data_IF_208980379683
#
_entry.id   IF_208980379683
#
_cell.length_a   1.000
_cell.length_b   1.000
_cell.length_c   1.000
_cell.angle_alpha   90.00
_cell.angle_beta   90.00
_cell.angle_gamma   90.00
#
_symmetry.space_group_name_H-M   'P 1'
#
loop_
_entity.id
_entity.type
_entity.pdbx_description
1 polymer ?
#
# COMPACT_ATOMS: atom_id res chain seq x y z
N UNK A 1 -4.34 -10.35 7.00
CA UNK A 1 -3.05 -9.64 6.40
C UNK A 1 -3.56 -8.13 6.19
N UNK A 2 -2.59 -7.51 5.89
CA UNK A 2 -2.71 -5.77 6.51
C UNK A 2 -1.94 -5.19 5.06
N UNK A 3 -1.93 -4.23 4.63
CA UNK A 3 -1.29 -3.49 3.80
C UNK A 3 -0.73 -2.73 4.42
N UNK A 4 -0.07 -1.81 4.23
CA UNK A 4 1.29 -1.04 5.34
C UNK A 4 0.70 0.62 4.95
N UNK A 5 1.12 0.80 3.78
CA UNK A 5 0.48 2.72 3.39
C UNK A 5 -0.11 3.18 3.80
N UNK A 6 -0.78 4.05 4.35
CA UNK A 6 -1.90 4.37 4.89
C UNK A 6 -2.70 3.92 5.11
N UNK A 7 -2.57 2.51 5.39
CA UNK A 7 -3.67 1.74 6.50
C UNK A 7 -2.72 1.12 7.62
N UNK A 8 -1.72 1.02 7.79
CA UNK A 8 -1.38 1.10 9.43
C UNK A 8 -1.08 2.40 9.76
N UNK A 9 -0.79 3.24 9.13
CA UNK A 9 -0.95 4.86 9.48
C UNK A 9 -2.21 5.92 8.61
N UNK A 10 -1.98 6.72 9.07
CA UNK A 10 -3.09 7.83 8.16
C UNK A 10 -2.30 8.73 6.98
N UNK A 11 -3.06 8.69 5.77
CA UNK A 11 -2.41 9.99 5.20
C UNK A 11 -1.91 11.01 5.43
N UNK A 12 -2.37 11.68 6.59
CA UNK A 12 -2.25 12.68 7.09
C UNK A 12 -0.58 13.11 7.77
N UNK A 13 -0.34 11.83 7.98
CA UNK A 13 1.57 11.70 8.19
C UNK A 13 2.11 11.85 6.97
N UNK A 14 1.46 12.21 6.08
CA UNK A 14 2.28 12.84 4.74
C UNK A 14 3.61 11.34 4.11
N UNK A 15 3.68 10.63 4.54
CA UNK A 15 4.55 9.74 3.98
C UNK A 15 4.64 9.50 2.70
N UNK A 16 3.81 9.27 1.96
CA UNK A 16 3.10 8.49 0.86
C UNK A 16 3.64 9.69 0.01
N UNK A 17 3.26 11.19 -0.06
CA UNK A 17 3.32 12.08 -0.44
C UNK A 17 4.82 12.60 -0.99
N UNK A 18 5.51 11.66 0.15
CA UNK A 18 7.45 11.86 -0.05
C UNK A 18 7.34 11.03 -1.26
N UNK A 19 7.04 9.39 -1.05
CA UNK A 19 7.57 8.59 -2.25
C UNK A 19 6.48 9.23 -3.54
N UNK A 20 5.58 9.67 -3.60
CA UNK A 20 4.96 10.52 -5.01
C UNK A 20 5.60 11.23 -5.57
N UNK A 21 6.67 12.50 -4.52
CA UNK A 21 7.45 13.55 -5.29
C UNK A 21 8.11 12.94 -5.79
N UNK A 22 8.85 11.92 -4.77
CA UNK A 22 10.63 10.69 -5.08
C UNK A 22 9.94 10.32 -6.54
N UNK A 23 9.06 9.52 -6.89
CA UNK A 23 8.67 9.04 -7.78
C UNK A 23 8.91 10.32 -9.40
N UNK A 24 8.26 11.32 -9.03
CA UNK A 24 7.94 12.13 -10.42
C UNK A 24 9.58 12.73 -10.86
N UNK A 25 10.31 13.02 -9.26
CA UNK A 25 11.74 13.49 -9.31
C UNK A 25 12.30 12.31 -10.26
N UNK A 26 12.44 11.40 -9.77
CA UNK A 26 13.20 10.02 -10.56
C UNK A 26 13.16 9.51 -12.06
N UNK A 27 11.74 10.35 -12.23
CA UNK A 27 11.34 9.63 -14.03
C UNK A 27 11.78 11.19 -14.43
N UNK A 28 11.48 12.67 -14.17
CA UNK A 28 12.21 13.24 -14.85
C UNK A 28 13.78 13.19 -15.13
N UNK A 29 14.68 13.15 -14.16
CA UNK A 29 15.90 12.76 -14.10
C UNK A 29 16.55 11.53 -15.09
N UNK A 30 15.67 10.18 -15.04
CA UNK A 30 16.13 9.29 -15.81
C UNK A 30 15.73 9.65 -17.43
N UNK A 31 14.67 10.09 -17.42
CA UNK A 31 14.00 10.39 -18.82
C UNK A 31 14.40 11.50 -19.20
N UNK A 32 14.78 12.57 -18.94
CA UNK A 32 15.61 13.86 -19.10
C UNK A 32 14.23 14.64 -19.43
N UNK A 33 13.03 14.68 -18.81
CA UNK A 33 12.24 15.43 -19.50
C UNK A 33 11.62 16.57 -17.82
N UNK A 34 10.42 16.92 -18.33
CA UNK A 34 10.20 17.93 -17.31
C UNK A 34 9.37 17.27 -15.96
N UNK A 35 8.57 18.00 -14.94
CA UNK A 35 8.01 17.31 -13.55
C UNK A 35 6.87 17.11 -13.76
N UNK A 36 6.44 18.43 -15.10
CA UNK A 36 4.77 18.02 -15.52
C UNK A 36 4.71 16.50 -16.38
N UNK A 37 5.97 16.54 -17.16
CA UNK A 37 6.06 15.25 -18.33
C UNK A 37 5.75 13.79 -17.26
N UNK A 38 6.68 14.08 -16.11
CA UNK A 38 7.30 12.82 -14.93
C UNK A 38 5.97 12.21 -14.61
N UNK A 39 5.45 13.21 -13.88
CA UNK A 39 3.89 13.52 -12.67
C UNK A 39 2.75 13.03 -13.75
N UNK A 40 2.85 13.34 -15.01
CA UNK A 40 1.86 12.62 -15.56
C UNK A 40 2.08 10.81 -16.46
N UNK A 41 3.34 10.98 -16.74
CA UNK A 41 3.43 9.47 -16.98
C UNK A 41 3.59 8.40 -15.72
N UNK A 42 3.85 8.91 -14.47
CA UNK A 42 3.46 8.70 -13.08
C UNK A 42 2.18 8.19 -13.02
N UNK A 43 1.29 8.92 -13.06
CA UNK A 43 -0.18 8.53 -12.96
C UNK A 43 -1.11 7.57 -13.78
N UNK A 44 -0.68 7.83 -15.32
CA UNK A 44 -1.02 6.99 -16.22
C UNK A 44 -0.53 5.26 -15.93
N UNK A 45 1.00 5.43 -15.78
CA UNK A 45 1.50 3.92 -15.33
C UNK A 45 0.55 3.33 -14.42
N UNK A 46 0.23 4.18 -13.41
CA UNK A 46 -0.55 3.94 -11.99
C UNK A 46 -1.90 3.50 -12.32
N UNK A 47 -2.25 4.16 -13.26
CA UNK A 47 -3.43 3.80 -13.47
C UNK A 47 -3.86 2.58 -14.44
N UNK A 48 -2.69 2.35 -15.54
CA UNK A 48 -3.07 0.98 -16.30
C UNK A 48 -2.67 -0.04 -15.93
N UNK A 49 -1.56 -0.04 -14.94
CA UNK A 49 -0.74 -1.24 -14.21
C UNK A 49 -0.62 -1.06 -13.56
N UNK A 50 -1.19 -0.55 -12.06
CA UNK A 50 -1.93 -0.38 -10.86
C UNK A 50 -0.40 -0.03 -10.10
N UNK A 51 1.11 0.00 -10.43
CA UNK A 51 1.77 0.78 -9.99
C UNK A 51 2.70 1.17 -10.94
N UNK A 52 3.30 2.54 -10.75
CA UNK A 52 3.81 3.26 -11.83
C UNK A 52 5.53 2.51 -12.16
N UNK A 53 5.94 1.93 -11.41
CA UNK A 53 6.79 0.62 -11.96
C UNK A 53 6.38 0.25 -12.61
N UNK A 54 5.59 -1.04 -12.41
CA UNK A 54 4.81 -1.97 -13.01
C UNK A 54 4.71 -1.15 -14.84
N UNK A 55 4.19 0.04 -15.03
CA UNK A 55 4.24 0.29 -15.97
C UNK A 55 5.17 0.83 -16.69
N UNK A 56 6.35 0.71 -16.27
CA UNK A 56 8.13 1.15 -17.45
C UNK A 56 8.63 -0.42 -17.11
N UNK A 57 8.37 -1.49 -16.30
CA UNK A 57 8.53 -2.67 -16.84
C UNK A 57 7.89 -3.32 -17.85
N UNK A 58 6.46 -3.00 -18.22
CA UNK A 58 5.73 -3.83 -19.38
C UNK A 58 5.83 -3.02 -20.27
N UNK A 59 6.79 -1.64 -20.60
CA UNK A 59 6.80 -1.14 -21.50
C UNK A 59 8.25 -1.05 -22.07
N UNK A 60 9.27 -1.85 -21.01
CA UNK A 60 10.10 -2.31 -21.53
C UNK A 60 11.65 -1.27 -21.45
N UNK A 61 10.89 -0.10 -20.60
CA UNK A 61 12.27 0.78 -20.94
C UNK A 61 12.79 0.69 -19.82
N UNK A 62 13.99 0.43 -20.28
CA UNK A 62 15.53 0.12 -19.44
C UNK A 62 16.18 1.39 -18.92
N UNK A 63 15.70 2.82 -19.22
CA UNK A 63 15.96 3.82 -18.40
C UNK A 63 15.80 3.67 -16.80
N UNK A 64 14.64 3.14 -16.70
CA UNK A 64 13.93 2.99 -15.11
C UNK A 64 14.48 1.57 -15.18
N UNK A 65 15.65 1.25 -13.95
CA UNK A 65 16.22 0.40 -13.37
C UNK A 65 15.18 0.15 -11.33
N UNK A 66 14.35 -0.88 -12.01
CA UNK A 66 13.48 -0.90 -10.67
C UNK A 66 14.35 -0.84 -9.64
N UNK A 67 15.07 -1.29 -9.08
CA UNK A 67 15.85 -2.03 -7.85
C UNK A 67 16.16 -0.30 -7.38
N UNK A 68 16.89 0.62 -8.30
CA UNK A 68 17.58 2.28 -8.03
C UNK A 68 16.18 3.04 -7.99
N UNK A 69 14.92 2.16 -8.71
CA UNK A 69 13.45 3.13 -8.55
C UNK A 69 13.17 3.54 -7.15
N UNK A 70 12.95 1.91 -6.81
CA UNK A 70 12.65 1.54 -5.13
C UNK A 70 13.11 2.03 -4.10
N UNK A 71 14.47 1.90 -3.85
CA UNK A 71 15.84 2.26 -3.31
C UNK A 71 15.60 4.01 -3.31
N UNK A 72 15.20 5.05 -4.27
CA UNK A 72 15.28 5.88 -4.27
C UNK A 72 13.97 6.46 -3.88
N UNK A 73 13.25 5.82 -4.13
CA UNK A 73 11.52 6.29 -3.74
C UNK A 73 11.02 6.17 -1.82
N UNK A 74 11.83 5.27 -1.35
CA UNK A 74 11.50 4.59 -0.26
C UNK A 74 12.95 5.20 1.12
N UNK A 75 13.58 5.96 0.01
CA UNK A 75 14.80 6.93 0.61
C UNK A 75 13.53 8.27 1.46
N UNK A 76 12.91 8.21 2.38
CA UNK A 76 12.13 9.08 2.78
C UNK A 76 12.25 9.40 4.21
N UNK A 77 11.59 10.51 4.43
CA UNK A 77 11.69 10.96 5.93
C UNK A 77 10.89 10.32 7.23
N UNK A 78 10.70 9.39 7.87
CA UNK A 78 9.71 8.85 8.52
C UNK A 78 9.49 9.68 10.04
N UNK A 79 9.98 10.99 9.97
CA UNK A 79 9.60 11.56 11.66
C UNK A 79 8.98 11.81 11.96
N UNK A 80 7.55 12.09 11.25
CA UNK A 80 6.27 12.11 11.67
C UNK A 80 5.48 11.24 12.00
N UNK A 81 5.87 9.73 12.03
CA UNK A 81 5.51 8.90 11.90
C UNK A 81 5.55 8.74 13.95
N UNK A 82 4.86 8.21 14.63
CA UNK A 82 4.47 8.04 16.01
C UNK A 82 4.46 6.85 16.38
N UNK A 83 4.72 6.25 17.47
CA UNK A 83 4.58 4.71 18.02
C UNK A 83 2.74 4.68 17.83
N UNK A 84 2.29 3.75 17.57
CA UNK A 84 0.79 3.79 17.96
C UNK A 84 0.40 2.71 19.15
N UNK A 85 0.47 3.23 20.05
CA UNK A 85 0.46 2.01 21.31
C UNK A 85 -1.04 1.46 21.36
N UNK A 86 -2.03 2.01 20.78
CA UNK A 86 -3.61 1.29 20.95
C UNK A 86 -3.64 0.22 19.96
N UNK A 87 -3.15 0.87 18.50
CA UNK A 87 -2.79 -0.67 17.61
C UNK A 87 -2.02 -1.81 18.01
N UNK A 88 -0.79 -1.65 18.73
CA UNK A 88 0.28 -2.29 18.94
C UNK A 88 -0.25 -3.56 20.04
N UNK A 89 -1.49 -2.79 21.08
CA UNK A 89 -2.23 -3.33 21.96
C UNK A 89 -2.92 -4.21 20.83
N UNK A 90 -3.60 -3.85 20.30
CA UNK A 90 -4.99 -4.70 19.26
C UNK A 90 -4.48 -6.04 18.64
N UNK A 91 -3.47 -5.24 18.33
CA UNK A 91 -2.85 -6.19 17.09
C UNK A 91 -2.01 -7.14 17.68
N UNK A 92 -1.50 -7.33 19.31
CA UNK A 92 -1.21 -8.50 19.73
C UNK A 92 -1.91 -9.15 20.71
N UNK A 93 -3.19 -8.59 20.76
CA UNK A 93 -4.41 -9.66 21.06
C UNK A 93 -5.42 -10.60 20.14
N UNK A 94 -5.01 -9.76 18.89
CA UNK A 94 -5.59 -10.72 18.04
C UNK A 94 -4.98 -12.17 17.48
N UNK A 95 -6.43 -13.22 17.89
CA UNK A 95 -5.77 -14.32 17.37
C UNK A 95 -4.79 -14.67 15.64
N UNK A 96 -4.01 -15.49 15.57
CA UNK A 96 -3.85 -15.93 14.04
C UNK A 96 -2.66 -15.15 13.58
N UNK A 97 -1.59 -15.74 12.84
CA UNK A 97 -0.73 -14.94 12.02
C UNK A 97 -1.03 -13.82 11.27
N UNK A 98 0.38 -12.97 11.37
CA UNK A 98 -0.48 -11.22 10.81
C UNK A 98 0.72 -10.93 9.73
N UNK A 99 0.34 -10.85 8.93
CA UNK A 99 1.23 -10.51 7.51
C UNK A 99 0.71 -9.04 7.23
N UNK A 100 1.99 -8.57 6.63
CA UNK A 100 2.38 -7.07 5.84
C UNK A 100 2.68 -7.94 4.44
N UNK A 101 1.16 -7.00 3.94
CA UNK A 101 1.06 -7.67 2.17
C UNK A 101 1.09 -6.25 0.91
N UNK A 102 2.21 -5.81 0.64
CA UNK A 102 2.30 -4.46 0.48
C UNK A 102 3.07 -4.11 -1.01
N UNK A 103 2.50 -3.09 -1.99
CA UNK A 103 3.07 -3.04 -2.66
C UNK A 103 4.68 -2.17 -2.79
N UNK A 104 5.03 -1.69 -1.41
CA UNK A 104 6.62 -0.87 -1.41
C UNK A 104 7.21 -2.31 -0.82
N UNK A 105 8.72 -1.93 -0.57
CA UNK A 105 9.82 -2.89 -0.51
C UNK A 105 9.68 -3.52 0.96
N UNK A 106 10.07 -4.52 1.09
CA UNK A 106 10.16 -5.53 2.38
C UNK A 106 11.19 -4.09 3.75
N UNK A 107 12.01 -3.62 3.22
CA UNK A 107 13.05 -2.92 4.21
C UNK A 107 11.76 -1.21 4.33
N UNK A 108 11.13 -1.01 3.21
CA UNK A 108 10.06 0.11 3.98
C UNK A 108 8.96 -0.13 4.89
N UNK A 109 8.66 -1.53 4.64
CA UNK A 109 7.84 -1.88 5.75
C UNK A 109 8.50 -1.72 6.66
N UNK A 110 9.81 -2.87 7.01
CA UNK A 110 10.37 -2.63 8.39
C UNK A 110 10.89 -1.19 8.76
N UNK A 111 10.99 -0.37 8.06
CA UNK A 111 11.40 1.33 8.58
C UNK A 111 10.11 1.78 9.09
N UNK A 112 9.06 1.60 8.39
CA UNK A 112 7.74 1.95 9.04
C UNK A 112 7.22 1.60 10.12
N UNK A 113 7.31 -0.26 10.49
CA UNK A 113 6.61 -0.74 11.18
C UNK A 113 7.70 -0.55 12.78
N UNK A 114 9.36 -0.35 12.49
CA UNK A 114 10.01 0.32 13.81
C UNK A 114 9.59 1.57 14.16
N UNK A 115 9.07 2.87 13.33
CA UNK A 115 8.35 3.86 13.76
C UNK A 115 7.37 3.95 14.19
N UNK A 116 6.34 2.94 13.84
CA UNK A 116 5.26 2.83 14.39
C UNK A 116 5.05 1.68 16.14
N UNK A 117 6.40 1.36 16.49
CA UNK A 117 6.83 0.29 17.15
C UNK A 117 5.52 -0.87 16.78
N UNK A 118 5.89 -1.09 15.71
CA UNK A 118 5.07 -2.39 15.55
C UNK A 118 5.90 -3.56 14.89
N UNK A 119 7.09 -3.62 14.91
CA UNK A 119 8.15 -4.92 14.96
C UNK A 119 7.73 -5.88 15.77
N UNK A 120 7.90 -6.87 15.31
CA UNK A 120 7.65 -8.85 15.75
C UNK A 120 6.63 -8.69 16.29
N UNK A 121 5.33 -8.07 15.72
CA UNK A 121 4.09 -8.30 15.41
C UNK A 121 3.76 -9.47 14.16
N UNK A 122 4.56 -8.58 13.06
CA UNK A 122 3.76 -9.33 11.97
C UNK A 122 5.09 -10.98 11.46
N UNK A 123 4.55 -11.79 11.39
CA UNK A 123 5.20 -13.02 10.95
C UNK A 123 5.70 -12.62 10.24
N UNK A 124 5.81 -12.46 8.47
CA UNK A 124 6.26 -11.71 7.18
C UNK A 124 5.65 -10.70 6.97
N UNK A 125 6.51 -10.23 6.10
CA UNK A 125 6.55 -9.01 5.01
C UNK A 125 6.73 -9.66 3.57
N UNK A 126 5.19 -9.23 3.03
CA UNK A 126 5.46 -9.72 1.53
C UNK A 126 5.24 -8.48 0.98
N UNK A 127 6.69 -8.02 0.26
CA UNK A 127 6.32 -6.81 -0.71
C UNK A 127 6.66 -6.97 -2.02
N UNK A 128 6.68 -5.92 -2.77
CA UNK A 128 6.95 -6.00 -4.44
C UNK A 128 8.12 -7.22 -4.88
N UNK A 129 9.35 -7.14 -4.10
CA UNK A 129 10.31 -8.08 -4.59
C UNK A 129 10.02 -9.62 -4.44
N UNK A 130 9.00 -9.78 -3.49
CA UNK A 130 8.27 -10.87 -3.18
C UNK A 130 7.65 -11.40 -3.73
N UNK A 131 6.98 -10.33 -4.65
CA UNK A 131 6.18 -10.54 -5.75
C UNK A 131 6.44 -10.76 -7.51
N UNK A 132 7.73 -10.52 -7.45
CA UNK A 132 8.64 -10.88 -8.48
C UNK A 132 8.10 -9.09 -9.52
N UNK A 133 8.08 -8.41 -8.74
CA UNK A 133 7.60 -6.91 -9.06
C UNK A 133 6.25 -7.04 -9.83
N UNK A 134 5.56 -7.77 -9.75
CA UNK A 134 4.03 -7.82 -9.95
C UNK A 134 3.64 -7.21 -8.63
N UNK A 135 2.31 -6.24 -9.09
CA UNK A 135 2.03 -5.73 -7.74
C UNK A 135 0.57 -6.08 -7.60
N UNK A 136 0.00 -5.72 -6.30
CA UNK A 136 -1.63 -5.54 -6.03
C UNK A 136 -2.17 -4.87 -6.72
N UNK A 137 -3.36 -4.44 -8.44
CA UNK A 137 -4.30 -5.71 -7.81
C UNK A 137 -3.72 -7.13 -8.68
N UNK A 138 -2.65 -7.68 -8.90
CA UNK A 138 -2.48 -8.59 -9.59
C UNK A 138 -2.86 -10.15 -8.61
N UNK A 139 -4.18 -10.78 -9.65
CA UNK A 139 -4.17 -12.07 -8.49
C UNK A 139 -2.85 -12.99 -8.65
N UNK A 140 -2.26 -13.08 -9.11
CA UNK A 140 -0.76 -13.70 -9.49
C UNK A 140 -0.34 -13.54 -7.98
N UNK A 141 -0.38 -12.01 -7.68
CA UNK A 141 0.70 -11.97 -6.40
C UNK A 141 -0.06 -12.27 -5.36
N UNK A 142 -1.38 -12.44 -5.08
CA UNK A 142 -2.27 -13.03 -4.30
C UNK A 142 -1.59 -14.44 -4.16
N UNK A 143 -2.06 -14.93 -5.36
CA UNK A 143 -1.55 -16.64 -5.75
C UNK A 143 -0.32 -16.78 -4.97
N UNK A 144 0.63 -16.34 -4.98
CA UNK A 144 1.89 -16.30 -4.39
C UNK A 144 2.07 -15.82 -3.05
N UNK A 145 1.43 -14.98 -2.51
CA UNK A 145 1.33 -14.69 -1.38
C UNK A 145 0.90 -15.92 0.01
N UNK A 146 -0.64 -16.21 -0.82
CA UNK A 146 -0.92 -17.27 0.03
C UNK A 146 -0.16 -18.87 -0.21
N UNK A 147 -0.08 -18.98 -1.33
CA UNK A 147 1.25 -20.02 -1.36
C UNK A 147 2.14 -20.12 -0.66
N UNK A 148 3.12 -18.72 -0.78
CA UNK A 148 4.44 -19.02 -0.21
C UNK A 148 4.39 -18.88 1.26
N UNK A 149 2.94 -18.44 2.11
CA UNK A 149 2.75 -18.21 3.64
C UNK A 149 1.69 -19.30 4.18
N UNK A 150 1.33 -20.16 3.01
CA UNK A 150 0.44 -21.09 3.40
C UNK A 150 -0.44 -20.55 3.95
N UNK A 151 -1.18 -19.60 3.76
CA UNK A 151 -2.45 -18.92 3.84
C UNK A 151 -3.51 -19.24 3.19
N UNK A 152 -4.76 -19.93 4.42
CA UNK A 152 -6.08 -20.08 3.91
C UNK A 152 -7.06 -19.20 3.32
N UNK A 153 -7.03 -18.70 2.01
CA UNK A 153 -8.49 -17.28 2.07
C UNK A 153 -9.45 -17.46 2.73
N UNK A 154 -9.93 -18.42 2.66
CA UNK A 154 -11.32 -18.27 3.81
C UNK A 154 -11.67 -18.16 4.64
N UNK A 155 -10.04 -18.04 5.85
CA UNK A 155 -10.21 -17.69 7.12
C UNK A 155 -9.50 -16.69 7.47
N UNK A 156 -8.99 -15.91 5.91
CA UNK A 156 -8.38 -14.74 6.51
C UNK A 156 -9.09 -13.43 6.03
N UNK A 157 -8.50 -12.39 6.48
CA UNK A 157 -9.12 -11.06 6.65
C UNK A 157 -8.00 -10.06 6.18
N UNK A 158 -8.02 -9.52 5.13
CA UNK A 158 -7.55 -8.29 4.48
C UNK A 158 -7.53 -6.91 4.91
N UNK A 159 -6.86 -6.02 5.24
CA UNK A 159 -7.11 -4.37 5.61
C UNK A 159 -6.56 -3.59 4.46
N UNK A 160 -7.20 -2.77 3.50
CA UNK A 160 -6.87 -2.08 2.63
C UNK A 160 -7.16 -0.77 2.36
N UNK A 161 -6.55 0.48 2.36
CA UNK A 161 -7.16 1.99 1.79
C UNK A 161 -7.38 1.59 0.66
N UNK A 162 -7.05 1.03 -0.27
CA UNK A 162 -7.84 0.96 -2.03
C UNK A 162 -8.45 0.05 -2.50
N UNK A 163 -9.75 0.48 -2.43
CA UNK A 163 -11.02 -0.72 -2.83
C UNK A 163 -10.50 -2.12 -3.54
N UNK A 164 -9.32 -1.27 -4.76
CA UNK A 164 -9.18 -2.21 -5.93
C UNK A 164 -8.41 -3.09 -5.71
N UNK A 165 -7.63 -2.93 -4.91
CA UNK A 165 -6.99 -3.91 -4.29
C UNK A 165 -7.54 -5.17 -3.01
N UNK A 166 -8.74 -4.60 -2.93
CA UNK A 166 -9.88 -5.79 -2.12
C UNK A 166 -10.09 -6.76 -3.06
N UNK A 167 -10.61 -6.38 -4.45
CA UNK A 167 -11.00 -7.40 -5.34
C UNK A 167 -10.59 -8.62 -5.43
N UNK A 168 -9.10 -8.84 -5.93
CA UNK A 168 -9.06 -10.51 -6.02
C UNK A 168 -9.00 -11.36 -4.51
N UNK A 169 -8.69 -10.23 -3.31
CA UNK A 169 -9.04 -10.67 -2.23
C UNK A 169 -10.35 -11.56 -1.73
N UNK A 170 -11.03 -10.62 -2.36
CA UNK A 170 -12.48 -11.18 -1.68
C UNK A 170 -13.10 -12.26 -3.10
N UNK A 171 -12.66 -12.56 -4.32
CA UNK A 171 -12.41 -13.41 -5.79
C UNK A 171 -11.92 -14.72 -4.85
N UNK A 172 -11.01 -14.49 -4.11
CA UNK A 172 -9.79 -15.65 -3.29
C UNK A 172 -11.07 -16.43 -2.35
N UNK A 173 -12.00 -15.51 -1.75
CA UNK A 173 -12.89 -15.94 -0.58
C UNK A 173 -12.55 -15.38 1.11
N UNK A 174 -11.49 -14.66 0.74
CA UNK A 174 -11.14 -13.43 2.14
C UNK A 174 -12.06 -12.58 2.49
N UNK A 175 -12.08 -12.88 3.80
CA UNK A 175 -12.91 -11.17 4.45
C UNK A 175 -12.26 -9.78 3.90
N UNK A 176 -12.77 -8.81 3.81
CA UNK A 176 -12.10 -7.17 2.75
C UNK A 176 -12.80 -6.37 3.86
N UNK A 177 -11.78 -5.58 4.15
CA UNK A 177 -11.81 -4.15 5.85
C UNK A 177 -11.12 -3.41 4.64
N UNK A 178 -12.26 -1.98 4.03
CA UNK A 178 -11.84 -1.53 3.58
C UNK A 178 -11.09 0.05 4.46
N UNK A 179 -10.55 0.64 4.94
CA UNK A 179 -10.08 1.37 5.81
C UNK A 179 -10.24 3.46 4.71
N UNK A 180 -11.63 3.65 4.61
CA UNK A 180 -12.05 4.88 4.48
C UNK A 180 -11.48 5.75 4.64
N UNK A 181 -10.58 6.52 4.69
CA UNK A 181 -9.72 7.73 5.18
C UNK A 181 -10.21 8.86 4.45
N UNK A 182 -10.67 9.87 4.41
CA UNK A 182 -10.86 11.08 4.10
C UNK A 182 -9.39 11.83 3.94
N UNK A 183 -8.64 11.53 2.54
CA UNK A 183 -7.92 12.37 2.46
C UNK A 183 -8.14 14.04 3.07
N UNK A 184 -6.93 14.34 3.49
CA UNK A 184 -7.35 15.85 4.10
C UNK A 184 -7.13 16.87 2.68
N UNK A 185 -8.19 17.88 2.94
CA UNK A 185 -8.13 18.46 1.89
C UNK A 185 -7.25 19.06 1.04
N UNK A 186 -6.43 18.09 0.02
CA UNK A 186 -4.76 18.81 -0.36
C UNK A 186 -5.55 19.92 -1.34
N UNK A 187 -5.13 21.18 -1.64
CA UNK A 187 -5.31 22.54 -1.87
C UNK A 187 -5.45 22.05 -3.72
N UNK A 188 -4.76 21.10 -4.46
CA UNK A 188 -4.59 20.86 -5.46
C UNK A 188 -5.88 20.25 -6.14
N UNK A 189 -6.55 21.52 -6.79
CA UNK A 189 -8.20 21.14 -6.88
C UNK A 189 -8.39 20.56 -8.23
N UNK A 190 -7.08 21.08 -9.07
CA UNK A 190 -7.37 21.25 -10.63
C UNK A 190 -6.75 19.79 -11.06
N UNK A 191 -5.71 18.90 -10.28
CA UNK A 191 -5.12 17.65 -10.19
C UNK A 191 -6.78 16.58 -9.94
N UNK A 192 -7.20 16.91 -8.78
CA UNK A 192 -8.04 16.17 -8.30
C UNK A 192 -9.10 15.44 -9.45
N UNK A 193 -9.40 16.25 -10.32
CA UNK A 193 -10.56 16.32 -11.04
C UNK A 193 -10.10 15.38 -12.00
N UNK A 194 -8.99 15.07 -12.69
CA UNK A 194 -8.61 14.34 -13.97
C UNK A 194 -8.27 12.95 -13.12
N UNK A 195 -7.98 12.96 -11.90
CA UNK A 195 -7.13 11.16 -11.26
C UNK A 195 -8.13 11.05 -10.05
N UNK A 196 -9.45 11.59 -10.15
CA UNK A 196 -10.99 11.14 -8.68
C UNK A 196 -10.63 9.82 -9.11
N UNK A 197 -10.92 9.10 -10.18
CA UNK A 197 -11.06 7.58 -10.38
C UNK A 197 -10.49 6.88 -9.85
N UNK A 198 -8.71 7.37 -9.82
CA UNK A 198 -8.05 6.43 -8.81
C UNK A 198 -8.36 6.55 -7.30
N UNK A 199 -9.09 7.53 -6.79
CA UNK A 199 -9.58 6.66 -5.45
C UNK A 199 -11.04 6.49 -5.18
N UNK A 200 -11.58 6.39 -6.24
CA UNK A 200 -13.07 6.17 -6.45
C UNK A 200 -13.48 4.89 -5.89
N UNK A 201 -13.17 4.19 -4.45
CA UNK A 201 -13.60 3.14 -4.06
C UNK A 201 -15.02 2.89 -3.83
N UNK A 202 -15.96 2.74 -4.81
CA UNK A 202 -17.12 2.42 -4.90
C UNK A 202 -17.07 0.95 -4.80
N UNK A 203 -15.88 -0.07 -4.02
CA UNK A 203 -15.60 -1.00 -3.53
C UNK A 203 -16.72 -1.60 -2.70
N UNK A 204 -17.60 -3.00 -2.92
CA UNK A 204 -18.36 -3.48 -1.69
C UNK A 204 -17.29 -4.40 -1.02
N UNK A 205 -17.03 -3.67 -0.19
CA UNK A 205 -16.18 -4.53 0.67
C UNK A 205 -16.93 -5.29 2.05
N UNK A 206 -16.60 -6.05 2.40
CA UNK A 206 -17.07 -6.86 3.63
C UNK A 206 -17.52 -5.45 4.73
N UNK A 207 -16.93 -5.15 5.37
CA UNK A 207 -16.77 -3.93 6.44
C UNK A 207 -15.88 -2.52 5.47
N UNK A 208 -16.48 -1.32 5.94
CA UNK A 208 -15.62 -0.34 5.49
C UNK A 208 -15.49 0.46 6.76
N UNK A 209 -14.51 0.54 7.20
CA UNK A 209 -13.73 1.76 8.51
C UNK A 209 -13.28 2.67 8.44
N UNK A 210 -13.03 3.94 9.20
CA UNK A 210 -12.33 4.54 9.47
C UNK A 210 -11.35 4.14 10.20
N UNK A 211 -11.05 3.73 11.07
CA UNK A 211 -9.57 3.23 12.36
C UNK A 211 -9.94 1.55 12.50
N UNK A 212 -8.58 1.00 12.45
CA UNK A 212 -8.84 0.05 12.83
C UNK A 212 -8.55 -0.55 13.98
N UNK A 213 -8.16 0.22 15.30
CA UNK A 213 -8.05 0.43 16.27
C UNK A 213 -9.85 0.20 16.77
N UNK A 214 -10.55 1.26 16.64
CA UNK A 214 -11.92 1.16 17.20
C UNK A 214 -12.56 -0.02 16.37
N UNK A 215 -12.69 -0.58 15.05
CA UNK A 215 -12.91 -1.53 14.43
C UNK A 215 -12.92 -2.90 15.32
N UNK A 216 -11.22 -3.00 15.25
CA UNK A 216 -10.78 -4.09 16.22
C UNK A 216 -11.43 -4.44 17.76
N UNK A 217 -11.54 -3.00 18.46
CA UNK A 217 -11.70 -3.37 19.86
C UNK A 217 -13.51 -3.83 19.52
N UNK A 218 -14.47 -3.13 18.87
CA UNK A 218 -15.51 -4.14 18.85
C UNK A 218 -15.82 -4.88 18.45
N UNK A 219 -14.83 -6.00 17.62
CA UNK A 219 -14.78 -7.24 17.38
C UNK A 219 -14.35 -8.34 18.60
N UNK A 220 -13.51 -7.51 19.70
CA UNK A 220 -12.59 -8.55 20.46
C UNK A 220 -12.84 -7.80 21.89
N UNK A 221 -13.59 -7.09 22.24
CA UNK A 221 -13.73 -6.84 23.67
C UNK A 221 -14.93 -7.25 24.18
N UNK A 222 -15.43 -8.63 24.29
CA UNK A 222 -15.40 -9.29 25.07
C UNK A 222 -14.89 -9.69 26.46
#
# INVERSE_FOLDING_TARGET
IFDLDNTLYPPEENIFNQIDQKMTSFIADNLKISNEEAFNIQKQNFIDHGTTLAGFMNSGNDKINPDKFLEFVHDINLSSLKEDNDLRRILLLLPGKKYIFTNGTKKHAENVLKKLNLENIFHSIFGIKEANYLPKPNIETYNLFLKTHEVDPKTSIMFEDMGRNLIPAKELGMKTVLLDRKLPNQNNRGQKEKYKNLWDDSYDADYIIDDIVKFLNNQYSE
#
